data_IF_931385117799
#
_entry.id   IF_931385117799
#
_cell.length_a   1.000
_cell.length_b   1.000
_cell.length_c   1.000
_cell.angle_alpha   90.00
_cell.angle_beta   90.00
_cell.angle_gamma   90.00
#
_symmetry.space_group_name_H-M   'P 1'
#
loop_
_entity.id
_entity.type
_entity.pdbx_description
1 polymer ?
#
# COMPACT_ATOMS: atom_id res chain seq x y z
N UNK A 1 -16.82 3.26 -7.41
CA UNK A 1 -16.08 3.74 -8.48
C UNK A 1 -14.48 4.42 -8.05
N UNK A 2 -13.23 4.24 -8.73
CA UNK A 2 -11.70 4.39 -7.60
C UNK A 2 -11.99 5.75 -7.14
N UNK A 3 -11.43 6.57 -6.15
CA UNK A 3 -10.71 7.58 -6.17
C UNK A 3 -9.41 8.27 -7.12
N UNK A 4 -9.94 9.16 -7.64
CA UNK A 4 -9.13 9.70 -8.05
C UNK A 4 -7.57 9.05 -8.33
N UNK A 5 -7.15 9.62 -6.38
CA UNK A 5 -6.00 9.72 -6.21
C UNK A 5 -5.10 8.49 -6.25
N UNK A 6 -6.23 7.25 -6.36
CA UNK A 6 -5.62 6.07 -5.85
C UNK A 6 -5.23 5.54 -7.75
N UNK A 7 -6.21 6.01 -8.47
CA UNK A 7 -6.03 5.73 -10.14
C UNK A 7 -4.61 6.36 -10.60
N UNK A 8 -4.26 7.81 -10.02
CA UNK A 8 -2.99 8.55 -10.47
C UNK A 8 -1.93 7.53 -9.68
N UNK A 9 -1.77 7.14 -8.44
CA UNK A 9 -1.13 6.42 -7.87
C UNK A 9 -0.58 5.16 -8.39
N UNK A 10 -1.81 4.48 -9.34
CA UNK A 10 -1.43 2.95 -9.68
C UNK A 10 -0.53 3.43 -10.94
N UNK A 11 -1.05 4.71 -11.73
CA UNK A 11 -0.35 5.23 -13.35
C UNK A 11 1.17 5.91 -12.32
N UNK A 12 1.57 6.32 -11.67
CA UNK A 12 2.86 6.55 -11.29
C UNK A 12 3.67 5.50 -10.94
N UNK A 13 2.85 4.18 -10.22
CA UNK A 13 3.91 3.21 -9.95
C UNK A 13 4.53 2.41 -11.33
N UNK A 14 3.02 2.24 -12.51
CA UNK A 14 3.57 1.81 -14.08
C UNK A 14 4.30 2.28 -14.65
N UNK A 15 5.06 4.01 -13.97
CA UNK A 15 5.67 4.76 -14.35
C UNK A 15 7.31 4.79 -13.98
N UNK A 16 7.34 3.63 -12.91
CA UNK A 16 8.04 3.57 -11.90
C UNK A 16 8.78 4.57 -11.32
N UNK A 17 7.75 5.51 -10.32
CA UNK A 17 7.99 6.64 -9.63
C UNK A 17 7.10 6.17 -8.45
N UNK A 18 7.74 5.72 -7.61
CA UNK A 18 7.22 4.66 -6.39
C UNK A 18 6.87 5.76 -5.44
N UNK A 19 8.26 7.03 -5.07
CA UNK A 19 7.43 7.71 -4.09
C UNK A 19 6.53 8.86 -4.66
N UNK A 20 6.44 9.09 -5.88
CA UNK A 20 5.15 10.35 -5.99
C UNK A 20 3.90 9.08 -5.93
N UNK A 21 4.04 8.35 -6.46
CA UNK A 21 2.77 7.23 -6.31
C UNK A 21 2.42 7.39 -5.14
N UNK A 22 3.28 6.88 -3.79
CA UNK A 22 3.26 6.82 -2.46
C UNK A 22 2.48 8.07 -1.97
N UNK A 23 2.69 9.51 -1.95
CA UNK A 23 2.00 10.83 -1.85
C UNK A 23 0.58 10.69 -2.01
N UNK A 24 0.60 9.98 -3.52
CA UNK A 24 -0.64 10.05 -3.78
C UNK A 24 -1.61 8.85 -2.71
N UNK A 25 -1.26 7.66 -2.94
CA UNK A 25 -2.03 6.77 -2.27
C UNK A 25 -2.00 7.32 -1.06
N UNK A 26 -1.11 8.03 0.06
CA UNK A 26 -1.36 8.85 1.40
C UNK A 26 -2.57 9.67 1.32
N UNK A 27 -2.52 10.40 0.12
CA UNK A 27 -3.40 11.51 0.50
C UNK A 27 -4.98 10.64 0.28
N UNK A 28 -4.93 9.92 -0.72
CA UNK A 28 -5.86 8.87 -0.52
C UNK A 28 -6.96 8.66 0.40
N UNK A 29 -5.72 8.19 1.44
CA UNK A 29 -5.92 7.73 2.33
C UNK A 29 -6.30 8.40 3.78
N UNK A 30 -6.06 9.53 3.83
CA UNK A 30 -6.53 10.45 4.51
C UNK A 30 -8.39 10.54 4.49
N UNK A 31 -8.78 10.56 3.45
CA UNK A 31 -10.06 10.78 2.77
C UNK A 31 -10.71 10.17 3.18
N UNK A 32 -10.21 8.08 2.44
CA UNK A 32 -10.84 7.51 2.91
C UNK A 32 -9.64 6.08 3.39
N UNK A 33 -9.49 6.62 4.95
CA UNK A 33 -8.68 5.51 5.91
C UNK A 33 -9.42 3.97 5.63
N UNK A 34 -8.39 3.13 5.64
CA UNK A 34 -8.72 1.87 5.84
C UNK A 34 -9.41 1.28 4.46
N UNK A 35 -9.38 2.05 3.63
CA UNK A 35 -9.36 1.23 1.55
C UNK A 35 -8.24 0.10 1.93
N UNK A 36 -9.12 -0.61 1.42
CA UNK A 36 -7.96 -1.99 1.27
C UNK A 36 -6.64 -1.75 0.17
N UNK A 37 -7.72 -1.01 -1.18
CA UNK A 37 -6.65 -1.28 -2.23
C UNK A 37 -5.74 -0.01 -2.24
N UNK A 38 -6.06 1.38 -1.71
CA UNK A 38 -5.17 2.01 -1.53
C UNK A 38 -4.37 1.72 -0.39
N UNK A 39 -4.30 1.38 0.82
CA UNK A 39 -3.48 1.04 2.06
C UNK A 39 -2.89 0.10 0.86
N UNK A 40 -2.76 -1.17 0.07
CA UNK A 40 -2.16 -2.08 -0.68
C UNK A 40 -1.07 -1.39 -1.45
N UNK A 41 -1.59 -0.29 -2.00
CA UNK A 41 -0.85 0.56 -2.81
C UNK A 41 0.15 1.45 -2.31
N UNK A 42 -0.56 1.81 -1.18
CA UNK A 42 0.69 2.78 -0.57
C UNK A 42 2.17 1.79 0.52
N UNK A 43 1.67 0.86 0.42
CA UNK A 43 2.49 -0.17 0.83
C UNK A 43 3.86 -0.51 -0.40
N UNK A 44 3.33 -1.23 -0.98
CA UNK A 44 4.20 -1.39 -2.27
C UNK A 44 5.29 0.03 -3.01
N UNK A 45 4.10 1.12 -2.79
CA UNK A 45 4.90 2.08 -3.20
C UNK A 45 6.26 2.52 -2.07
N UNK A 46 5.62 2.40 -0.89
CA UNK A 46 6.99 2.93 0.05
C UNK A 46 7.70 1.60 0.16
N UNK A 47 7.63 0.36 0.09
CA UNK A 47 8.59 -0.54 -0.09
C UNK A 47 9.86 -0.72 -1.28
N UNK A 48 8.87 0.22 -2.29
CA UNK A 48 9.52 0.52 -3.63
C UNK A 48 10.31 1.71 -3.87
N UNK A 49 10.05 2.84 -3.10
CA UNK A 49 10.68 3.81 -3.17
C UNK A 49 11.79 3.79 -1.69
N UNK A 50 12.09 2.69 -1.40
CA UNK A 50 13.16 2.34 -0.07
C UNK A 50 13.03 3.12 1.24
N UNK A 51 11.47 3.21 2.06
CA UNK A 51 10.83 3.82 2.66
C UNK A 51 10.24 2.54 3.56
N UNK A 52 11.04 1.97 4.20
CA UNK A 52 11.12 1.05 5.08
C UNK A 52 10.23 1.05 5.93
N UNK A 53 10.15 2.04 6.87
CA UNK A 53 9.42 2.59 7.71
C UNK A 53 7.75 2.66 7.35
N UNK A 54 7.29 3.11 6.68
CA UNK A 54 6.15 3.47 5.72
C UNK A 54 5.80 2.71 5.84
N UNK A 55 6.52 1.22 4.37
CA UNK A 55 6.25 0.15 4.24
C UNK A 55 5.52 -0.64 5.11
N UNK A 56 6.53 -1.14 6.44
CA UNK A 56 5.94 -1.73 7.38
C UNK A 56 4.84 -1.54 8.39
N UNK A 57 4.80 0.12 8.12
CA UNK A 57 3.41 0.81 8.74
C UNK A 57 2.38 0.20 8.28
N UNK A 58 2.38 0.43 6.30
CA UNK A 58 1.02 0.16 5.91
C UNK A 58 0.82 -1.08 5.73
N UNK A 59 1.98 -2.44 5.63
CA UNK A 59 1.51 -3.90 5.40
C UNK A 59 1.05 -4.14 6.72
N UNK A 60 1.87 -3.61 7.47
CA UNK A 60 0.77 -4.20 9.04
C UNK A 60 -0.70 -3.48 8.97
N UNK A 61 -1.07 -2.56 8.63
CA UNK A 61 -2.25 -2.10 8.87
C UNK A 61 -3.25 -2.92 8.06
N UNK A 62 -2.80 -3.08 6.44
CA UNK A 62 -3.50 -3.78 5.45
C UNK A 62 -3.65 -5.26 6.61
N UNK A 63 -2.74 -6.24 6.87
CA UNK A 63 -3.14 -7.24 7.55
C UNK A 63 -4.24 -7.18 8.53
N UNK A 64 -4.10 -6.52 9.85
CA UNK A 64 -5.15 -6.29 10.55
C UNK A 64 -6.53 -5.52 9.72
N UNK A 65 -6.39 -4.88 8.71
CA UNK A 65 -7.97 -4.53 8.12
C UNK A 65 -8.65 -5.82 7.70
N UNK A 66 -7.03 -6.96 7.16
CA UNK A 66 -7.92 -7.93 6.70
C UNK A 66 -8.21 -9.51 7.52
N UNK A 67 -7.40 -9.47 8.30
CA UNK A 67 -7.60 -9.77 9.41
C UNK A 67 -7.22 -11.83 9.35
N UNK A 68 -6.66 -12.18 10.12
CA UNK A 68 -5.40 -13.58 10.06
C UNK A 68 -5.91 -14.93 9.26
N UNK A 69 -7.01 -14.48 8.45
CA UNK A 69 -7.76 -15.84 7.81
C UNK A 69 -7.40 -14.98 6.42
N UNK A 70 -6.96 -14.08 5.93
CA UNK A 70 -7.15 -13.48 4.63
C UNK A 70 -5.77 -14.20 4.10
N UNK A 71 -6.45 -15.03 2.46
CA UNK A 71 -4.87 -15.71 2.03
C UNK A 71 -5.06 -15.45 0.76
N UNK A 72 -5.24 -13.95 0.59
CA UNK A 72 -5.32 -13.23 -0.70
C UNK A 72 -3.67 -13.14 -0.87
N UNK A 73 -3.24 -13.41 -2.40
CA UNK A 73 -1.91 -13.40 -2.71
C UNK A 73 -1.55 -11.65 -1.99
N UNK A 74 -2.03 -10.52 -1.91
CA UNK A 74 -1.37 -9.41 -1.62
C UNK A 74 -1.09 -9.81 0.08
N UNK A 75 -1.60 -10.44 1.04
CA UNK A 75 -1.95 -10.77 2.21
C UNK A 75 -0.45 -11.25 2.27
N UNK A 76 -0.14 -12.75 1.27
CA UNK A 76 0.82 -12.91 1.68
C UNK A 76 2.33 -12.41 1.03
N UNK A 77 2.19 -11.11 0.19
CA UNK A 77 2.97 -10.13 0.27
C UNK A 77 3.51 -9.58 1.64
N UNK A 78 2.85 -9.01 1.86
CA UNK A 78 2.46 -8.24 3.15
C UNK A 78 3.70 -9.09 4.54
N UNK A 79 3.11 -10.19 4.52
CA UNK A 79 3.35 -10.94 5.23
C UNK A 79 5.04 -11.40 5.08
N UNK A 80 5.43 -11.70 4.01
CA UNK A 80 6.85 -11.87 3.37
C UNK A 80 7.39 -10.72 3.42
N UNK A 81 7.27 -9.58 3.04
CA UNK A 81 7.68 -8.24 3.28
C UNK A 81 8.22 -7.89 4.76
N UNK A 82 7.08 -8.02 5.68
CA UNK A 82 7.20 -8.11 7.35
C UNK A 82 8.38 -9.15 8.06
N UNK A 83 7.89 -10.18 7.40
CA UNK A 83 8.89 -10.78 7.77
C UNK A 83 10.52 -10.72 7.59
N UNK A 84 10.89 -10.48 6.18
CA UNK A 84 12.28 -10.36 5.81
C UNK A 84 12.93 -8.94 6.47
N UNK A 85 12.07 -7.82 6.39
CA UNK A 85 12.67 -6.84 6.66
C UNK A 85 12.43 -6.58 8.58
#
# INVERSE_FOLDING_TARGET
MLPARELLGDMLMELKRPAEALKEYEASQQREPNRYRGLYGASQAAAQSGDRDKARHYFSKLIELAGSGDVRPEMENARRYLASN
#
